data_IF_608783415214
#
_entry.id   IF_608783415214
#
_cell.length_a   1.000
_cell.length_b   1.000
_cell.length_c   1.000
_cell.angle_alpha   90.00
_cell.angle_beta   90.00
_cell.angle_gamma   90.00
#
_symmetry.space_group_name_H-M   'P 1'
#
loop_
_entity.id
_entity.type
_entity.pdbx_description
1 polymer ?
#
# COMPACT_ATOMS: atom_id res chain seq x y z
N UNK A 1 21.29 -34.67 58.52
CA UNK A 1 21.27 -33.56 57.76
C UNK A 1 20.21 -34.43 56.43
N UNK A 2 19.00 -33.40 56.50
CA UNK A 2 17.68 -33.64 55.50
C UNK A 2 18.17 -33.28 54.07
N UNK A 3 18.17 -34.30 53.33
CA UNK A 3 18.65 -33.89 52.01
C UNK A 3 17.04 -33.14 51.02
N UNK A 4 17.44 -31.93 50.76
CA UNK A 4 16.66 -31.62 50.31
C UNK A 4 16.24 -31.82 48.60
N UNK A 5 15.29 -31.98 48.11
CA UNK A 5 15.44 -32.78 46.48
C UNK A 5 15.12 -31.24 45.49
N UNK A 6 16.27 -31.14 44.83
CA UNK A 6 16.62 -30.20 43.42
C UNK A 6 15.68 -31.00 42.54
N UNK A 7 13.95 -30.12 42.59
CA UNK A 7 13.45 -29.96 41.43
C UNK A 7 14.23 -29.59 39.99
N UNK A 8 14.69 -30.23 39.29
CA UNK A 8 15.28 -30.24 38.12
C UNK A 8 14.09 -29.67 37.15
N UNK A 9 13.57 -28.61 36.90
CA UNK A 9 12.88 -28.52 36.38
C UNK A 9 13.59 -28.65 34.89
N UNK A 10 12.83 -29.18 33.89
CA UNK A 10 13.21 -29.62 32.79
C UNK A 10 12.53 -28.26 31.49
N UNK A 11 14.02 -27.50 31.42
CA UNK A 11 13.73 -26.44 30.74
C UNK A 11 13.97 -26.86 29.83
N UNK A 12 12.40 -26.83 28.89
CA UNK A 12 12.03 -27.22 27.23
C UNK A 12 12.76 -26.06 26.68
N UNK A 13 13.70 -26.03 25.68
CA UNK A 13 14.81 -25.51 24.88
C UNK A 13 13.59 -24.33 24.15
N UNK A 14 13.58 -23.37 24.27
CA UNK A 14 12.70 -22.20 23.74
C UNK A 14 13.03 -22.21 22.13
N UNK A 15 12.04 -22.43 21.49
CA UNK A 15 12.11 -22.05 20.12
C UNK A 15 11.53 -21.13 19.14
N UNK A 16 11.91 -20.18 17.94
CA UNK A 16 11.61 -19.56 17.53
C UNK A 16 10.54 -20.03 16.85
N UNK A 17 9.43 -18.98 17.19
CA UNK A 17 8.24 -18.50 16.94
C UNK A 17 7.90 -19.49 14.85
N UNK A 18 6.80 -19.88 14.55
CA UNK A 18 6.32 -20.23 13.82
C UNK A 18 5.68 -18.75 12.92
N UNK A 19 6.08 -18.88 11.49
CA UNK A 19 6.13 -17.65 10.60
C UNK A 19 4.29 -17.75 10.79
N UNK A 20 3.89 -16.29 10.82
CA UNK A 20 2.53 -16.05 10.91
C UNK A 20 2.05 -15.88 9.62
N UNK A 21 0.27 -16.27 10.05
CA UNK A 21 -0.84 -16.69 8.61
C UNK A 21 -1.20 -15.53 8.76
N UNK A 22 -0.89 -14.58 7.52
CA UNK A 22 -1.99 -13.45 6.74
C UNK A 22 -3.24 -13.81 6.84
N UNK A 23 -4.06 -12.72 7.55
CA UNK A 23 -5.40 -13.02 7.17
C UNK A 23 -6.25 -11.51 6.39
N UNK A 24 -5.67 -10.20 6.37
CA UNK A 24 -6.03 -9.79 5.78
C UNK A 24 -4.93 -8.14 5.81
N UNK A 25 -5.81 -7.79 4.06
CA UNK A 25 -5.86 -8.24 3.03
C UNK A 25 -6.39 -9.71 2.33
N UNK A 26 -7.44 -10.06 1.86
CA UNK A 26 -6.85 -11.34 1.02
C UNK A 26 -6.02 -11.02 0.00
N UNK A 27 -5.07 -12.31 -0.51
CA UNK A 27 -4.24 -11.81 -1.09
C UNK A 27 -4.54 -12.18 -2.84
N UNK A 28 -4.00 -10.75 -3.22
CA UNK A 28 -4.40 -10.22 -4.59
C UNK A 28 -5.71 -9.55 -4.63
N UNK A 29 -6.24 -8.94 -3.29
CA UNK A 29 -7.43 -8.40 -3.25
C UNK A 29 -7.04 -6.94 -3.84
N UNK A 30 -8.09 -6.13 -4.56
CA UNK A 30 -8.12 -5.09 -5.51
C UNK A 30 -8.87 -3.97 -4.49
N UNK A 31 -9.16 -2.63 -5.40
CA UNK A 31 -10.22 -1.82 -4.50
C UNK A 31 -10.00 -1.36 -3.04
N UNK A 32 -8.76 -1.78 -2.32
CA UNK A 32 -8.61 -1.94 -0.84
C UNK A 32 -8.70 -0.06 -0.40
N UNK A 33 -9.84 0.03 -0.05
CA UNK A 33 -9.76 1.86 0.58
C UNK A 33 -9.08 1.56 1.65
N UNK A 34 -8.17 2.75 2.12
CA UNK A 34 -7.68 3.36 3.10
C UNK A 34 -8.31 3.78 4.46
N UNK A 35 -7.87 3.86 5.68
CA UNK A 35 -6.65 2.89 5.90
C UNK A 35 -6.54 1.36 5.20
N UNK A 36 -5.31 0.72 4.98
CA UNK A 36 -5.64 -0.41 5.08
C UNK A 36 -5.61 -1.43 6.35
N UNK A 37 -6.00 -2.42 6.61
CA UNK A 37 -6.19 -3.33 7.56
C UNK A 37 -5.20 -4.02 7.10
N UNK A 38 -3.91 -4.19 7.78
CA UNK A 38 -2.96 -5.41 7.53
C UNK A 38 -4.00 -6.08 9.02
N UNK A 39 -3.61 -8.02 8.61
CA UNK A 39 -4.11 -8.51 9.80
C UNK A 39 -3.36 -10.10 10.15
N UNK A 40 -3.16 -10.65 11.04
CA UNK A 40 -2.47 -12.07 10.58
C UNK A 40 -2.52 -12.68 11.91
N UNK A 41 -2.52 -13.75 12.11
CA UNK A 41 -2.79 -14.88 12.85
C UNK A 41 -2.08 -14.57 14.17
N UNK A 42 -2.77 -14.56 15.54
CA UNK A 42 -1.57 -14.41 16.88
C UNK A 42 -0.75 -15.67 16.75
N UNK A 43 0.51 -15.37 16.78
CA UNK A 43 2.05 -16.40 17.08
C UNK A 43 1.88 -16.44 18.56
N UNK A 44 1.64 -17.67 19.55
CA UNK A 44 2.10 -17.64 20.69
C UNK A 44 3.00 -17.23 20.91
N UNK A 45 3.73 -17.15 22.47
CA UNK A 45 5.16 -17.20 22.71
C UNK A 45 6.14 -15.86 21.82
N UNK A 46 5.04 -14.95 21.20
CA UNK A 46 6.08 -13.67 20.65
C UNK A 46 5.93 -12.44 21.49
N UNK A 47 6.95 -11.93 21.58
CA UNK A 47 7.18 -10.45 22.03
C UNK A 47 7.00 -9.48 20.92
N UNK A 48 7.67 -9.94 19.84
CA UNK A 48 7.25 -8.60 18.70
C UNK A 48 6.89 -9.10 17.35
N UNK A 49 6.32 -8.67 16.34
CA UNK A 49 6.79 -9.04 14.55
C UNK A 49 7.23 -8.23 14.24
N UNK A 50 7.85 -8.42 13.12
CA UNK A 50 8.71 -7.44 12.34
C UNK A 50 7.70 -7.47 10.79
N UNK A 51 6.74 -6.53 10.05
CA UNK A 51 5.87 -5.97 9.22
C UNK A 51 6.64 -5.75 8.11
N UNK A 52 6.87 -5.60 6.77
CA UNK A 52 7.45 -4.93 5.58
C UNK A 52 6.36 -4.90 4.79
N UNK A 53 6.46 -3.76 4.02
CA UNK A 53 5.49 -3.55 2.92
C UNK A 53 6.26 -3.05 1.58
N UNK A 54 6.03 -3.29 0.24
CA UNK A 54 6.84 -3.24 -1.00
C UNK A 54 6.19 -3.12 -1.79
N UNK A 55 6.41 -2.28 -3.25
CA UNK A 55 5.89 -2.46 -4.22
C UNK A 55 6.03 -3.39 -5.22
N UNK A 56 7.24 -4.27 -4.86
CA UNK A 56 7.98 -5.38 -5.29
C UNK A 56 7.46 -6.57 -4.02
N UNK A 57 7.31 -8.05 -5.35
CA UNK A 57 7.80 -8.90 -4.20
C UNK A 57 8.83 -9.26 -3.93
N UNK A 58 10.12 -8.80 -4.37
CA UNK A 58 11.30 -8.71 -3.82
C UNK A 58 11.87 -8.05 -2.60
N UNK A 59 10.91 -7.35 -2.09
CA UNK A 59 11.38 -6.35 -0.74
C UNK A 59 12.69 -5.73 -0.94
N UNK A 60 13.28 -5.03 -1.97
CA UNK A 60 14.52 -4.63 -1.57
C UNK A 60 14.86 -3.22 -1.59
N UNK A 61 13.35 -2.41 -1.54
CA UNK A 61 13.15 -1.02 -1.56
C UNK A 61 11.52 -0.79 -0.71
N UNK A 62 12.07 -1.28 0.70
CA UNK A 62 11.03 -0.82 1.09
C UNK A 62 10.12 -0.09 1.38
N UNK A 63 8.60 -0.12 1.01
CA UNK A 63 7.66 1.43 1.42
C UNK A 63 8.01 1.28 3.09
N UNK A 64 7.51 0.57 3.66
CA UNK A 64 7.77 0.27 5.32
C UNK A 64 8.65 -0.89 5.87
N UNK A 65 9.17 -0.68 6.97
CA UNK A 65 9.46 -1.82 8.29
C UNK A 65 9.60 -1.43 8.94
N UNK A 66 8.65 -2.19 10.11
CA UNK A 66 8.33 -1.62 11.31
C UNK A 66 8.21 -2.98 12.48
N UNK A 67 8.67 -2.58 13.66
CA UNK A 67 7.93 -3.82 14.77
C UNK A 67 6.94 -3.35 15.76
N UNK A 68 5.80 -4.29 16.02
CA UNK A 68 5.27 -4.09 16.11
C UNK A 68 4.53 -5.27 17.25
N UNK A 69 3.90 -4.85 18.53
CA UNK A 69 3.76 -6.06 19.58
C UNK A 69 2.30 -6.58 19.27
N UNK A 70 1.47 -6.26 18.68
CA UNK A 70 0.22 -6.61 18.22
C UNK A 70 0.05 -7.08 16.69
N UNK A 71 -0.61 -8.43 16.72
CA UNK A 71 -1.11 -8.89 15.17
C UNK A 71 -1.99 -8.24 14.12
N UNK A 72 -1.78 -7.12 14.11
CA UNK A 72 -2.22 -6.28 13.19
C UNK A 72 -1.96 -5.07 13.09
N UNK A 73 -2.27 -3.98 12.14
CA UNK A 73 -1.93 -3.05 11.56
C UNK A 73 -2.67 -2.05 11.02
N UNK A 74 -3.13 -0.66 11.15
CA UNK A 74 -3.61 0.20 10.26
C UNK A 74 -2.63 0.95 9.43
N UNK A 75 -2.40 1.01 8.44
CA UNK A 75 -1.52 1.78 7.43
C UNK A 75 -2.14 2.36 6.27
N UNK A 76 -1.53 3.59 6.54
CA UNK A 76 -2.17 4.70 5.17
C UNK A 76 -1.25 5.80 4.54
N UNK A 77 -2.03 6.10 3.46
CA UNK A 77 -0.49 7.52 2.73
C UNK A 77 0.14 6.23 2.13
N UNK A 78 -0.55 5.40 1.68
CA UNK A 78 -0.42 4.28 0.37
C UNK A 78 -0.68 5.07 -0.79
N UNK A 79 0.47 5.13 -1.99
CA UNK A 79 -0.28 5.30 -3.46
C UNK A 79 -1.49 4.84 -3.76
N UNK A 80 -2.70 5.39 -4.61
CA UNK A 80 -3.90 4.84 -4.86
C UNK A 80 -3.75 3.91 -6.38
N UNK A 81 -4.31 3.06 -6.30
CA UNK A 81 -3.67 2.25 -7.07
C UNK A 81 -3.12 1.32 -7.91
N UNK A 82 -1.91 1.60 -6.79
CA UNK A 82 -0.32 0.73 -6.18
C UNK A 82 -0.84 -0.81 -6.14
N UNK A 83 -0.40 -1.77 -6.77
CA UNK A 83 -0.08 -3.13 -5.96
C UNK A 83 0.75 -3.14 -5.07
N UNK A 84 0.73 -3.56 -3.69
CA UNK A 84 1.62 -3.90 -2.26
C UNK A 84 1.73 -4.80 -2.05
N UNK A 85 2.92 -5.82 -2.09
CA UNK A 85 3.29 -6.28 -1.14
C UNK A 85 3.89 -6.85 0.09
N UNK A 86 3.41 -7.67 1.01
CA UNK A 86 3.57 -7.26 2.78
C UNK A 86 4.15 -8.78 3.07
N UNK A 87 4.45 -8.79 3.68
CA UNK A 87 5.10 -10.24 4.53
C UNK A 87 5.36 -9.77 6.19
N UNK A 88 5.33 -10.45 7.00
CA UNK A 88 5.40 -10.98 8.63
C UNK A 88 6.30 -11.84 9.53
N UNK A 89 6.95 -11.69 10.35
CA UNK A 89 7.54 -12.19 10.61
C UNK A 89 7.68 -12.24 12.23
N UNK A 90 7.51 -13.69 13.05
CA UNK A 90 7.37 -13.34 14.73
C UNK A 90 8.72 -13.04 15.37
N UNK A 91 8.74 -12.51 16.63
CA UNK A 91 10.24 -12.95 17.38
C UNK A 91 10.07 -13.35 18.72
N UNK A 92 10.66 -14.35 19.44
CA UNK A 92 10.68 -14.12 21.15
C UNK A 92 12.27 -14.31 21.23
N UNK A 93 12.27 -14.61 22.98
CA UNK A 93 13.53 -14.66 23.14
C UNK A 93 14.72 -16.15 22.67
N UNK A 94 13.69 -17.08 21.89
CA UNK A 94 14.41 -17.75 21.06
C UNK A 94 15.11 -17.32 19.79
N UNK A 95 14.72 -16.50 19.03
CA UNK A 95 15.23 -15.47 17.42
C UNK A 95 13.90 -15.11 17.03
N UNK A 96 13.88 -15.08 15.48
CA UNK A 96 12.98 -14.53 14.97
C UNK A 96 12.45 -15.75 14.31
N UNK A 97 10.91 -15.93 13.50
CA UNK A 97 11.14 -16.92 12.76
C UNK A 97 11.19 -16.75 11.22
N UNK A 98 11.14 -17.75 10.46
CA UNK A 98 10.95 -17.66 8.81
C UNK A 98 9.96 -16.48 8.47
N UNK A 99 10.08 -15.76 7.18
CA UNK A 99 8.88 -15.05 6.52
C UNK A 99 7.58 -16.06 6.38
N UNK A 100 6.37 -15.45 6.78
CA UNK A 100 5.61 -15.25 6.20
C UNK A 100 5.40 -15.51 4.35
N UNK A 101 4.49 -16.70 3.74
CA UNK A 101 4.04 -16.12 2.88
C UNK A 101 3.57 -15.28 2.42
N UNK A 102 4.33 -14.35 1.25
CA UNK A 102 3.87 -13.05 1.04
C UNK A 102 2.86 -12.96 0.67
N UNK A 103 2.07 -12.07 1.24
CA UNK A 103 0.52 -11.40 0.03
C UNK A 103 0.63 -9.88 -0.80
N UNK A 104 -0.37 -9.90 -1.31
CA UNK A 104 -0.71 -8.27 -1.68
C UNK A 104 -1.61 -7.76 -1.95
N UNK A 105 -1.79 -6.68 -2.37
CA UNK A 105 -3.40 -6.23 -2.44
C UNK A 105 -2.94 -4.53 -3.32
N UNK A 106 -3.68 -4.35 -3.74
CA UNK A 106 -4.05 -2.80 -5.06
C UNK A 106 -4.96 -2.20 -3.83
N UNK A 107 -4.60 -0.62 -3.60
CA UNK A 107 -5.40 0.28 -3.20
C UNK A 107 -6.59 0.89 -4.25
N UNK A 108 -7.35 1.22 -3.50
CA UNK A 108 -8.36 1.89 -4.17
C UNK A 108 -8.38 3.25 -5.15
N UNK A 109 -9.10 3.50 -6.35
CA UNK A 109 -8.61 4.63 -7.11
C UNK A 109 -9.98 5.55 -6.97
N UNK A 110 -9.82 6.84 -6.03
CA UNK A 110 -11.02 7.58 -5.54
C UNK A 110 -11.28 8.89 -6.19
N UNK A 111 -10.64 8.96 -7.53
CA UNK A 111 -10.47 9.64 -8.55
C UNK A 111 -10.75 9.12 -10.00
N UNK A 112 -11.20 10.54 -10.51
CA UNK A 112 -11.75 9.89 -12.34
C UNK A 112 -10.28 10.63 -13.11
N UNK A 113 -10.04 9.54 -13.73
CA UNK A 113 -8.93 9.82 -14.80
C UNK A 113 -9.49 11.29 -15.80
N UNK A 114 -8.59 12.60 -15.80
CA UNK A 114 -9.30 13.61 -16.37
C UNK A 114 -10.17 14.49 -16.36
N UNK A 115 -10.40 13.99 -14.75
CA UNK A 115 -11.40 14.70 -14.14
C UNK A 115 -10.20 15.74 -12.70
N UNK A 116 -9.48 16.89 -13.46
CA UNK A 116 -8.70 17.94 -13.28
C UNK A 116 -9.20 18.95 -11.76
N UNK A 117 -10.52 18.86 -12.39
CA UNK A 117 -11.07 20.13 -11.18
C UNK A 117 -11.63 19.24 -9.45
N UNK A 118 -12.16 17.79 -9.92
CA UNK A 118 -12.48 17.10 -8.65
C UNK A 118 -14.03 17.23 -8.61
N UNK A 119 -14.78 17.70 -9.86
CA UNK A 119 -16.08 17.77 -10.14
C UNK A 119 -16.83 16.41 -10.40
N UNK A 120 -16.35 15.49 -10.63
CA UNK A 120 -16.97 13.38 -10.93
C UNK A 120 -16.84 13.66 -12.33
N UNK A 121 -17.00 15.08 -13.15
CA UNK A 121 -17.38 15.08 -14.39
C UNK A 121 -16.25 15.43 -15.24
N UNK A 122 -15.59 14.61 -16.23
CA UNK A 122 -14.62 14.69 -16.80
C UNK A 122 -15.36 15.67 -18.25
N UNK A 123 -14.73 17.01 -18.53
CA UNK A 123 -15.36 17.95 -19.54
C UNK A 123 -14.60 19.27 -19.47
N UNK A 124 -14.90 20.19 -20.32
CA UNK A 124 -14.33 21.54 -20.73
C UNK A 124 -13.70 21.83 -19.59
N UNK A 125 -14.69 22.14 -18.34
CA UNK A 125 -14.15 22.79 -17.46
C UNK A 125 -12.71 22.22 -17.06
N UNK A 126 -12.28 21.17 -16.67
CA UNK A 126 -11.35 20.11 -16.33
C UNK A 126 -9.97 20.88 -17.40
N UNK A 127 -10.31 21.05 -18.85
CA UNK A 127 -9.44 21.12 -19.27
C UNK A 127 -8.93 22.48 -18.88
N UNK A 128 -9.74 23.93 -19.02
CA UNK A 128 -9.76 25.07 -18.51
C UNK A 128 -8.80 25.00 -17.30
N UNK A 129 -8.82 23.98 -16.08
CA UNK A 129 -8.51 23.86 -14.69
C UNK A 129 -6.86 23.86 -15.08
N UNK A 130 -6.57 22.70 -15.68
CA UNK A 130 -5.28 22.90 -16.10
C UNK A 130 -4.34 23.58 -17.35
N UNK A 131 -5.53 24.25 -17.92
CA UNK A 131 -4.89 25.10 -18.30
C UNK A 131 -4.34 26.31 -17.70
N UNK A 132 -5.52 26.42 -16.36
CA UNK A 132 -5.11 27.84 -15.70
C UNK A 132 -3.80 27.23 -14.49
N UNK A 133 -3.78 26.03 -14.23
CA UNK A 133 -2.74 25.43 -13.51
C UNK A 133 -1.76 25.58 -14.53
N UNK A 134 -1.31 25.31 -15.86
CA UNK A 134 0.03 25.69 -16.65
C UNK A 134 0.57 26.58 -16.76
N UNK A 135 -0.46 27.81 -17.33
CA UNK A 135 -0.12 29.21 -17.25
C UNK A 135 -0.17 30.19 -16.58
N UNK A 136 -1.26 30.19 -15.69
CA UNK A 136 -2.04 30.71 -14.40
C UNK A 136 -1.84 30.83 -13.30
N UNK A 137 -0.57 29.85 -12.69
CA UNK A 137 -0.36 29.65 -11.16
C UNK A 137 -1.62 29.24 -10.98
N UNK A 138 -2.84 28.63 -11.37
CA UNK A 138 -3.74 28.23 -10.67
C UNK A 138 -3.08 26.83 -9.62
N UNK A 139 -4.21 26.57 -8.77
CA UNK A 139 -4.27 25.39 -7.84
C UNK A 139 -3.68 24.17 -8.88
N UNK A 140 -2.90 23.03 -8.18
CA UNK A 140 -2.39 22.04 -8.92
C UNK A 140 -3.96 20.88 -9.02
N UNK A 141 -4.12 20.32 -9.73
CA UNK A 141 -5.02 19.09 -9.50
C UNK A 141 -4.90 17.74 -8.34
N UNK A 142 -5.46 17.70 -7.96
CA UNK A 142 -5.65 16.66 -6.58
C UNK A 142 -6.39 15.34 -6.92
N UNK A 143 -5.44 14.04 -7.68
CA UNK A 143 -4.33 14.09 -7.39
C UNK A 143 -3.67 14.80 -8.73
N UNK A 144 -2.22 14.98 -8.63
CA UNK A 144 -1.83 15.52 -10.32
C UNK A 144 -2.13 14.56 -11.24
N UNK A 145 -1.88 13.13 -11.14
CA UNK A 145 -2.43 12.03 -11.96
C UNK A 145 -3.40 12.03 -12.37
N UNK A 146 -4.66 13.09 -11.81
CA UNK A 146 -6.19 13.06 -12.49
C UNK A 146 -6.11 14.15 -13.73
N UNK A 147 -4.52 15.01 -14.00
CA UNK A 147 -4.76 15.90 -15.23
C UNK A 147 -3.55 15.48 -16.39
N UNK A 148 -2.81 14.16 -15.65
CA UNK A 148 -1.80 13.58 -16.92
C UNK A 148 -2.61 12.50 -17.12
N UNK A 149 -3.07 12.62 -18.12
CA UNK A 149 -3.93 12.24 -19.13
C UNK A 149 -3.52 11.25 -20.29
N UNK A 150 -2.27 11.62 -20.42
CA UNK A 150 -1.37 10.62 -21.31
C UNK A 150 -0.23 9.72 -20.53
N UNK A 151 -0.31 10.06 -19.18
CA UNK A 151 0.63 9.23 -18.59
C UNK A 151 2.35 9.37 -18.44
N UNK A 152 2.47 10.70 -19.24
CA UNK A 152 3.95 11.03 -19.79
C UNK A 152 4.94 11.57 -18.14
N UNK A 153 4.39 11.06 -17.63
CA UNK A 153 4.23 11.57 -15.97
C UNK A 153 4.44 12.98 -15.50
N UNK A 154 3.90 13.34 -15.74
CA UNK A 154 3.56 15.16 -15.74
C UNK A 154 2.47 16.06 -16.46
N UNK A 155 2.18 17.05 -15.90
CA UNK A 155 1.49 18.05 -16.35
C UNK A 155 1.61 18.75 -17.08
N UNK A 156 1.37 18.58 -18.61
CA UNK A 156 1.73 19.57 -19.28
C UNK A 156 0.51 20.15 -20.72
N UNK A 157 0.56 20.85 -21.67
CA UNK A 157 -0.23 21.60 -22.86
C UNK A 157 -0.30 20.29 -23.79
N UNK A 158 0.67 18.78 -23.67
CA UNK A 158 0.08 17.86 -24.50
C UNK A 158 -1.08 16.88 -23.92
N UNK A 159 -1.34 16.94 -22.53
CA UNK A 159 -1.98 16.43 -21.72
C UNK A 159 -3.75 17.53 -22.17
N UNK A 160 -3.32 18.49 -22.26
CA UNK A 160 -4.77 19.71 -22.63
C UNK A 160 -5.12 19.40 -23.95
N UNK A 161 -4.04 18.84 -24.92
CA UNK A 161 -4.34 18.14 -26.34
C UNK A 161 -5.12 17.20 -26.44
N UNK A 162 -4.77 16.04 -25.31
CA UNK A 162 -5.04 14.68 -25.10
C UNK A 162 -6.43 14.89 -24.95
N UNK A 163 -6.48 15.56 -23.75
CA UNK A 163 -8.49 15.72 -23.28
C UNK A 163 -9.53 16.31 -24.68
N UNK A 164 -8.85 17.59 -25.20
CA UNK A 164 -9.34 17.52 -26.09
C UNK A 164 -10.08 16.83 -27.10
N UNK A 165 -8.85 16.05 -27.91
CA UNK A 165 -9.01 14.97 -28.76
C UNK A 165 -9.77 14.02 -28.19
N UNK A 166 -9.69 13.74 -26.76
CA UNK A 166 -10.87 12.30 -26.57
C UNK A 166 -12.24 12.67 -26.05
N UNK A 167 -12.38 13.93 -25.59
CA UNK A 167 -13.86 14.86 -25.33
C UNK A 167 -14.49 14.64 -26.60
N UNK A 168 -14.13 15.56 -27.69
CA UNK A 168 -14.38 15.92 -28.62
C UNK A 168 -13.68 15.29 -30.22
N UNK A 169 -12.72 14.60 -30.56
CA UNK A 169 -12.79 14.20 -31.74
C UNK A 169 -12.50 12.27 -31.37
N UNK A 170 -12.90 12.03 -30.84
CA UNK A 170 -12.72 10.49 -31.11
C UNK A 170 -11.92 10.10 -30.58
N UNK A 171 -10.48 10.91 -29.32
CA UNK A 171 -9.31 10.28 -29.30
C UNK A 171 -9.78 9.11 -28.58
N UNK A 172 -8.11 8.32 -28.48
CA UNK A 172 -8.20 7.11 -27.16
C UNK A 172 -8.49 7.24 -25.82
N UNK A 173 -8.50 6.63 -25.00
CA UNK A 173 -8.95 6.71 -23.57
C UNK A 173 -7.74 7.64 -22.91
N UNK A 174 -8.12 8.16 -22.16
CA UNK A 174 -7.34 8.58 -21.20
C UNK A 174 -6.42 7.09 -20.63
N UNK A 175 -4.74 7.47 -20.05
CA UNK A 175 -4.05 6.76 -19.13
C UNK A 175 -3.19 7.64 -18.43
N UNK A 176 -4.51 7.29 -17.08
CA UNK A 176 -3.79 8.41 -15.99
C UNK A 176 -3.04 7.45 -15.20
N UNK A 177 -1.87 7.26 -15.12
CA UNK A 177 -0.88 6.58 -14.50
C UNK A 177 -0.44 7.61 -12.63
#
# INVERSE_FOLDING_TARGET
ELAVPVLMTVQGSLMPPPAPNLTSPDNGATDVAQPVMLDWDDVSTVTQYEVQVDVTDAFDALVTDTSLGLSQWQITGLDEGVTFFWRVRAQNAAGWSDWCACRSFTTEITWVCGDANGDGLTNLLDITFVISYIYRQGPAPEPVASANVDGSGGISILDVSYMINYIYKDGPPYNCQ
#
